data_IF_273355968233
#
_entry.id   IF_273355968233
#
_cell.length_a   1.000
_cell.length_b   1.000
_cell.length_c   1.000
_cell.angle_alpha   90.00
_cell.angle_beta   90.00
_cell.angle_gamma   90.00
#
_symmetry.space_group_name_H-M   'P 1'
#
loop_
_entity.id
_entity.type
_entity.pdbx_description
1 polymer ?
#
# COMPACT_ATOMS: atom_id res chain seq x y z
N UNK A 1 12.77 -20.99 21.31
CA UNK A 1 12.94 -19.86 19.95
C UNK A 1 12.54 -19.23 19.99
N UNK A 2 14.17 -18.13 20.24
CA UNK A 2 13.59 -16.38 20.62
C UNK A 2 13.23 -15.76 18.75
N UNK A 3 11.79 -15.72 18.86
CA UNK A 3 11.58 -14.57 17.61
C UNK A 3 12.16 -13.55 17.59
N UNK A 4 13.32 -13.16 16.98
CA UNK A 4 13.47 -12.05 16.29
C UNK A 4 13.91 -11.04 17.14
N UNK A 5 14.47 -10.29 17.96
CA UNK A 5 14.15 -8.83 18.39
C UNK A 5 14.79 -8.05 17.42
N UNK A 6 14.72 -8.14 16.10
CA UNK A 6 15.21 -7.71 14.78
C UNK A 6 13.31 -7.44 14.27
N UNK A 7 12.60 -7.81 14.84
CA UNK A 7 10.91 -7.67 14.59
C UNK A 7 11.01 -5.99 14.55
N UNK A 8 11.25 -5.45 15.70
CA UNK A 8 11.36 -3.77 15.71
C UNK A 8 12.08 -3.32 15.05
N UNK A 9 13.54 -3.65 14.43
CA UNK A 9 13.90 -2.96 13.08
C UNK A 9 13.28 -3.41 11.78
N UNK A 10 12.71 -4.38 11.98
CA UNK A 10 11.95 -4.90 10.47
C UNK A 10 10.80 -3.80 9.94
N UNK A 11 9.92 -3.37 11.52
CA UNK A 11 9.27 -1.86 10.69
C UNK A 11 10.04 -1.07 10.33
N UNK A 12 11.39 -0.72 10.60
CA UNK A 12 11.88 0.41 10.07
C UNK A 12 12.55 0.55 8.54
N UNK A 13 11.61 -0.62 7.64
CA UNK A 13 12.03 -0.75 6.26
C UNK A 13 10.76 -0.21 6.03
N UNK A 14 11.12 0.25 4.93
CA UNK A 14 9.95 1.34 3.72
C UNK A 14 9.61 0.10 3.35
N UNK A 15 9.74 -1.07 2.83
CA UNK A 15 9.34 -2.15 2.32
C UNK A 15 8.13 -2.91 2.81
N UNK A 16 8.72 -3.11 4.37
CA UNK A 16 7.60 -3.89 5.24
C UNK A 16 6.52 -2.67 5.67
N UNK A 17 6.64 -1.25 5.57
CA UNK A 17 5.62 -0.58 6.14
C UNK A 17 4.66 -0.31 4.50
N UNK A 18 5.34 -0.39 3.63
CA UNK A 18 4.97 -0.63 2.07
C UNK A 18 3.07 -1.87 2.51
N UNK A 19 4.40 -3.05 2.11
CA UNK A 19 3.37 -3.80 2.45
C UNK A 19 2.14 -3.78 4.13
N UNK A 20 2.49 -3.62 5.09
CA UNK A 20 1.49 -3.39 6.07
C UNK A 20 0.84 -2.62 5.51
N UNK A 21 0.98 -1.24 4.78
CA UNK A 21 -0.03 -0.66 4.15
C UNK A 21 -0.58 -0.95 3.02
N UNK A 22 -0.61 -1.81 2.39
CA UNK A 22 -1.46 -2.86 1.48
C UNK A 22 -1.90 -3.40 2.19
N UNK A 23 -1.63 -4.16 2.86
CA UNK A 23 -2.32 -5.19 3.48
C UNK A 23 -3.89 -4.80 4.17
N UNK A 24 -3.81 -3.21 5.15
CA UNK A 24 -4.15 -2.65 5.61
C UNK A 24 -5.48 -2.03 4.49
N UNK A 25 -4.99 -1.46 3.41
CA UNK A 25 -6.22 -1.28 2.49
C UNK A 25 -6.62 -2.29 1.69
N UNK A 26 -6.03 -3.40 1.71
CA UNK A 26 -6.89 -4.60 1.52
C UNK A 26 -7.50 -4.62 2.17
N UNK A 27 -7.79 -5.09 3.77
CA UNK A 27 -8.38 -5.25 4.77
C UNK A 27 -9.65 -4.39 4.50
N UNK A 28 -9.54 -2.98 4.52
CA UNK A 28 -10.46 -2.12 4.72
C UNK A 28 -11.57 -1.83 3.54
N UNK A 29 -10.50 -2.53 1.63
CA UNK A 29 -11.31 -2.82 0.95
C UNK A 29 -12.69 -3.78 1.05
N UNK A 30 -12.06 -5.04 1.62
CA UNK A 30 -12.89 -6.23 2.08
C UNK A 30 -14.41 -5.43 2.98
N UNK A 31 -13.86 -4.77 4.20
CA UNK A 31 -15.20 -4.50 5.30
C UNK A 31 -15.97 -3.58 4.24
N UNK A 32 -15.36 -2.22 3.56
CA UNK A 32 -15.83 -1.34 2.96
C UNK A 32 -17.01 -1.98 1.82
N UNK A 33 -16.82 -3.34 1.33
CA UNK A 33 -17.96 -4.01 0.30
C UNK A 33 -18.99 -4.50 1.15
N UNK A 34 -18.70 -4.61 2.51
CA UNK A 34 -19.68 -5.27 2.83
C UNK A 34 -20.64 -4.30 4.03
N UNK A 35 -20.22 -3.24 3.19
CA UNK A 35 -21.50 -1.59 3.71
C UNK A 35 -22.13 -1.53 2.46
N UNK A 36 -22.16 -2.30 1.39
CA UNK A 36 -23.05 -1.72 0.55
C UNK A 36 -24.09 -2.34 0.70
N UNK A 37 -24.90 -0.98 0.39
CA UNK A 37 -26.19 -0.84 0.53
C UNK A 37 -26.91 0.04 1.95
N UNK A 38 -25.78 -0.05 3.02
CA UNK A 38 -26.19 0.68 3.83
C UNK A 38 -25.60 2.28 3.64
N UNK A 39 -24.54 2.77 2.61
CA UNK A 39 -24.31 3.72 2.72
C UNK A 39 -24.67 4.07 1.62
N UNK A 40 -25.25 5.68 1.53
CA UNK A 40 -25.72 6.65 0.41
C UNK A 40 -25.04 6.24 -0.94
N UNK A 41 -25.73 6.56 -2.34
CA UNK A 41 -24.95 5.81 -3.41
C UNK A 41 -24.30 7.01 -3.78
N UNK A 42 -24.40 8.06 -3.43
CA UNK A 42 -23.27 9.82 -3.59
C UNK A 42 -22.21 9.63 -3.04
N UNK A 43 -22.42 8.90 -1.53
CA UNK A 43 -21.08 8.75 -0.91
C UNK A 43 -20.19 7.32 -1.38
N UNK A 44 -20.75 6.11 -1.23
CA UNK A 44 -19.90 5.38 -2.23
C UNK A 44 -19.78 5.38 -3.33
N UNK A 45 -20.05 6.03 -4.33
CA UNK A 45 -19.47 6.56 -5.97
C UNK A 45 -18.18 7.87 -5.40
N UNK A 46 -18.59 8.63 -4.81
CA UNK A 46 -17.32 9.71 -4.43
C UNK A 46 -16.14 9.05 -3.70
N UNK A 47 -15.86 7.88 -3.03
CA UNK A 47 -15.10 7.23 -2.58
C UNK A 47 -14.31 6.44 -3.62
N UNK A 48 -15.13 5.61 -4.52
CA UNK A 48 -14.37 5.00 -5.26
C UNK A 48 -13.99 5.78 -6.34
N UNK A 49 -14.18 6.92 -6.72
CA UNK A 49 -13.60 8.07 -7.85
C UNK A 49 -12.62 8.21 -6.93
N UNK A 50 -12.14 8.61 -5.80
CA UNK A 50 -11.53 9.75 -5.11
C UNK A 50 -10.16 8.08 -5.02
N UNK A 51 -10.37 7.09 -4.40
CA UNK A 51 -9.31 5.75 -4.84
C UNK A 51 -9.32 5.76 -6.26
N UNK A 52 -10.05 5.60 -7.18
CA UNK A 52 -9.60 4.92 -8.63
C UNK A 52 -8.63 6.72 -9.31
N UNK A 53 -8.71 7.76 -9.18
CA UNK A 53 -8.12 9.00 -9.08
C UNK A 53 -6.70 8.84 -8.17
N UNK A 54 -6.28 8.29 -7.31
CA UNK A 54 -5.51 7.65 -6.33
C UNK A 54 -4.87 6.78 -6.85
N UNK A 55 -5.62 6.48 -7.54
CA UNK A 55 -4.83 4.81 -8.12
C UNK A 55 -4.32 4.99 -9.45
N UNK A 56 -4.95 5.70 -10.26
CA UNK A 56 -4.40 6.59 -11.78
C UNK A 56 -3.12 7.25 -11.51
N UNK A 57 -3.35 8.40 -10.37
CA UNK A 57 -1.73 9.47 -10.18
C UNK A 57 -0.48 8.02 -9.51
N UNK A 58 -1.29 7.31 -8.60
CA UNK A 58 -0.08 6.23 -7.69
C UNK A 58 0.87 5.18 -9.46
N UNK A 59 0.06 5.19 -10.65
CA UNK A 59 0.72 4.47 -11.71
C UNK A 59 1.77 5.87 -12.53
N UNK A 60 1.16 6.93 -12.49
CA UNK A 60 2.35 7.78 -12.95
C UNK A 60 3.08 8.28 -12.05
N UNK A 61 3.40 8.04 -10.77
CA UNK A 61 4.33 8.55 -10.47
C UNK A 61 5.69 7.58 -10.61
N UNK A 62 6.70 7.91 -11.70
CA UNK A 62 8.11 6.92 -11.50
C UNK A 62 8.17 6.70 -10.38
N UNK A 63 8.43 5.24 -10.15
CA UNK A 63 9.19 4.54 -9.06
C UNK A 63 10.63 5.13 -9.20
N UNK A 64 11.33 5.14 -8.35
CA UNK A 64 12.95 5.69 -8.86
C UNK A 64 13.57 3.61 -9.55
N UNK A 65 14.50 3.88 -10.33
CA UNK A 65 14.84 2.88 -10.47
C UNK A 65 15.49 2.26 -9.47
N UNK A 66 15.72 1.05 -9.44
CA UNK A 66 16.81 0.18 -8.36
C UNK A 66 17.50 -0.45 -9.57
N UNK A 67 18.56 0.56 -9.77
CA UNK A 67 19.46 0.59 -10.31
C UNK A 67 20.75 0.33 -9.30
N UNK A 68 20.60 -1.01 -8.60
CA UNK A 68 22.01 -1.51 -7.98
C UNK A 68 23.55 -0.41 -8.82
N UNK A 69 24.03 0.82 -8.41
CA UNK A 69 25.47 0.42 -7.99
C UNK A 69 26.11 -0.72 -8.23
N UNK A 70 26.23 -1.29 -9.21
CA UNK A 70 27.43 -2.15 -9.32
C UNK A 70 28.24 -1.35 -9.95
N UNK A 71 29.15 0.18 -9.32
CA UNK A 71 30.48 0.32 -9.21
C UNK A 71 31.35 -0.92 -8.35
N UNK A 72 32.39 -1.00 -8.96
CA UNK A 72 33.33 -2.16 -8.34
C UNK A 72 32.93 -3.55 -9.32
N UNK A 73 33.75 -3.84 -9.49
CA UNK A 73 35.51 -3.51 -10.13
C UNK A 73 35.82 -4.81 -11.71
N UNK A 74 36.77 -4.42 -12.57
CA UNK A 74 37.05 -5.04 -13.50
C UNK A 74 38.26 -6.40 -13.19
#
# INVERSE_FOLDING_TARGET
>A
MKLVPIWKRAWKLSSLQLAALIAALNAAAYGWVSFNGYIPPLVWASVNMGLGIAAAVARVVQQPSVTGGQDEQP
#
